data_IF_447780676802
#
_entry.id   IF_447780676802
#
_cell.length_a   1.000
_cell.length_b   1.000
_cell.length_c   1.000
_cell.angle_alpha   90.00
_cell.angle_beta   90.00
_cell.angle_gamma   90.00
#
_symmetry.space_group_name_H-M   'P 1'
#
loop_
_entity.id
_entity.type
_entity.pdbx_description
1 polymer ?
2 non-polymer ?
3 non-polymer ?
4 water ?
#
# COMPACT_ATOMS: atom_id res chain seq x y z
N UNK A 1 20.59 12.11 -12.11
CA UNK A 1 19.65 11.03 -12.43
C UNK A 1 19.02 11.22 -13.81
N UNK A 2 18.63 10.14 -14.46
CA UNK A 2 17.85 10.26 -15.70
C UNK A 2 16.49 10.84 -15.37
N UNK A 3 15.74 11.27 -16.35
CA UNK A 3 14.32 11.56 -16.18
C UNK A 3 13.56 10.36 -15.61
N UNK A 4 12.51 10.56 -14.87
CA UNK A 4 11.82 9.40 -14.26
C UNK A 4 11.48 8.28 -15.22
N UNK A 5 10.96 8.55 -16.40
CA UNK A 5 10.60 7.44 -17.30
C UNK A 5 11.82 6.65 -17.73
N UNK A 6 12.87 7.35 -18.03
CA UNK A 6 14.13 6.73 -18.40
C UNK A 6 14.66 5.89 -17.26
N UNK A 7 14.57 6.37 -16.01
CA UNK A 7 15.03 5.60 -14.87
C UNK A 7 14.15 4.37 -14.66
N UNK A 8 12.85 4.44 -14.86
CA UNK A 8 12.03 3.26 -14.75
C UNK A 8 12.45 2.23 -15.78
N UNK A 9 12.73 2.66 -16.99
CA UNK A 9 13.13 1.71 -18.03
C UNK A 9 14.44 1.04 -17.62
N UNK A 10 15.40 1.83 -17.14
CA UNK A 10 16.68 1.32 -16.74
C UNK A 10 16.53 0.29 -15.63
N UNK A 11 15.62 0.52 -14.70
CA UNK A 11 15.32 -0.41 -13.62
C UNK A 11 14.74 -1.71 -14.22
N UNK A 12 13.88 -1.72 -15.21
CA UNK A 12 13.48 -2.98 -15.88
C UNK A 12 14.66 -3.68 -16.50
N UNK A 13 15.51 -2.96 -17.20
CA UNK A 13 16.66 -3.56 -17.88
C UNK A 13 17.57 -4.19 -16.83
N UNK A 14 17.81 -3.50 -15.73
CA UNK A 14 18.69 -4.03 -14.69
C UNK A 14 18.11 -5.18 -13.89
N UNK A 15 16.84 -5.16 -13.61
CA UNK A 15 16.17 -6.23 -12.86
C UNK A 15 15.74 -7.40 -13.71
N UNK A 16 15.61 -7.25 -14.98
CA UNK A 16 15.00 -8.16 -15.94
C UNK A 16 13.54 -8.38 -15.60
N UNK A 17 12.93 -7.54 -14.75
CA UNK A 17 11.51 -7.71 -14.42
C UNK A 17 10.67 -6.57 -14.98
N UNK A 18 9.39 -6.70 -14.66
CA UNK A 18 8.39 -5.70 -15.02
C UNK A 18 8.23 -4.75 -13.86
N UNK A 19 8.19 -3.48 -14.17
CA UNK A 19 7.92 -2.39 -13.23
C UNK A 19 6.63 -1.76 -13.69
N UNK A 20 5.79 -1.39 -12.74
CA UNK A 20 4.59 -0.58 -12.96
C UNK A 20 4.63 0.65 -12.09
N UNK A 21 4.30 1.81 -12.61
CA UNK A 21 4.37 2.99 -11.78
C UNK A 21 3.39 4.02 -12.19
N UNK A 22 2.85 4.76 -11.21
CA UNK A 22 2.12 6.00 -11.39
C UNK A 22 2.65 7.03 -10.41
N UNK A 23 2.68 8.26 -10.89
CA UNK A 23 2.90 9.49 -10.11
C UNK A 23 1.69 10.35 -10.36
N UNK A 24 0.98 10.74 -9.32
CA UNK A 24 -0.32 11.41 -9.43
C UNK A 24 -0.35 12.55 -8.45
N UNK A 25 -0.86 13.73 -8.83
CA UNK A 25 -1.13 14.80 -7.89
C UNK A 25 -2.21 14.38 -6.90
N UNK A 26 -1.95 14.43 -5.61
CA UNK A 26 -2.93 14.03 -4.61
C UNK A 26 -4.22 14.85 -4.66
N UNK A 27 -4.03 16.16 -4.76
CA UNK A 27 -5.23 17.03 -4.73
C UNK A 27 -6.11 16.88 -5.95
N UNK A 28 -5.53 16.77 -7.12
CA UNK A 28 -6.34 16.79 -8.33
C UNK A 28 -6.50 15.48 -9.06
N UNK A 29 -5.59 14.54 -8.86
CA UNK A 29 -5.65 13.32 -9.61
C UNK A 29 -4.91 13.41 -10.93
N UNK A 30 -4.27 14.50 -11.27
CA UNK A 30 -3.46 14.64 -12.49
C UNK A 30 -2.42 13.51 -12.48
N UNK A 31 -2.34 12.76 -13.54
CA UNK A 31 -1.31 11.77 -13.72
C UNK A 31 -0.10 12.38 -14.37
N UNK A 32 1.04 12.37 -13.71
CA UNK A 32 2.24 12.97 -14.23
C UNK A 32 3.14 11.96 -14.95
N UNK A 33 3.16 10.74 -14.42
CA UNK A 33 3.94 9.66 -14.97
C UNK A 33 3.09 8.38 -14.93
N UNK A 34 3.07 7.67 -16.03
CA UNK A 34 2.46 6.34 -16.16
C UNK A 34 3.51 5.44 -16.80
N UNK A 35 3.60 4.23 -16.30
CA UNK A 35 4.39 3.21 -16.93
C UNK A 35 3.78 1.86 -16.58
N UNK A 36 3.30 1.15 -17.58
CA UNK A 36 2.57 -0.13 -17.37
C UNK A 36 1.44 0.10 -16.37
N UNK A 37 0.78 1.23 -16.45
CA UNK A 37 -0.11 1.62 -15.37
C UNK A 37 -1.42 0.83 -15.38
N UNK A 38 -1.74 0.14 -16.48
CA UNK A 38 -2.94 -0.69 -16.55
C UNK A 38 -2.56 -2.17 -16.52
N UNK A 39 -1.30 -2.51 -16.24
CA UNK A 39 -0.93 -3.91 -16.09
C UNK A 39 -1.08 -4.38 -14.63
N UNK A 40 -1.33 -5.67 -14.48
CA UNK A 40 -1.56 -6.26 -13.19
C UNK A 40 -0.28 -6.62 -12.44
N UNK A 41 -0.30 -6.29 -11.15
CA UNK A 41 0.79 -6.61 -10.24
C UNK A 41 0.23 -7.12 -8.92
N UNK A 42 0.89 -8.09 -8.29
CA UNK A 42 0.46 -8.51 -6.95
C UNK A 42 0.49 -7.32 -5.94
N UNK A 43 -0.55 -7.12 -5.15
CA UNK A 43 -0.57 -6.05 -4.14
C UNK A 43 0.34 -6.35 -2.93
N UNK A 44 0.47 -7.63 -2.63
CA UNK A 44 1.16 -7.98 -1.40
C UNK A 44 0.62 -7.18 -0.22
N UNK A 45 1.48 -6.76 0.70
CA UNK A 45 1.03 -6.11 1.92
C UNK A 45 0.48 -4.71 1.69
N UNK A 46 0.63 -4.13 0.48
CA UNK A 46 0.05 -2.82 0.20
C UNK A 46 -1.47 -2.89 0.30
N UNK A 47 -2.10 -4.06 0.20
CA UNK A 47 -3.54 -4.14 0.33
C UNK A 47 -4.02 -3.67 1.68
N UNK A 48 -3.18 -3.68 2.68
CA UNK A 48 -3.60 -3.33 4.05
C UNK A 48 -4.11 -1.89 4.16
N UNK A 49 -3.63 -1.00 3.30
CA UNK A 49 -4.20 0.37 3.31
C UNK A 49 -5.65 0.36 2.87
N UNK A 50 -5.98 -0.35 1.79
CA UNK A 50 -7.36 -0.43 1.31
C UNK A 50 -8.23 -1.13 2.31
N UNK A 51 -7.71 -2.17 2.94
CA UNK A 51 -8.42 -2.87 4.00
C UNK A 51 -8.91 -1.94 5.08
N UNK A 52 -7.97 -1.10 5.57
CA UNK A 52 -8.39 -0.21 6.66
C UNK A 52 -9.24 0.93 6.12
N UNK A 53 -9.17 1.33 4.86
CA UNK A 53 -10.20 2.15 4.26
C UNK A 53 -11.61 1.55 4.39
N UNK A 54 -11.74 0.26 4.13
CA UNK A 54 -13.01 -0.44 4.22
C UNK A 54 -13.48 -0.45 5.68
N UNK A 55 -12.59 -0.64 6.60
CA UNK A 55 -12.93 -0.63 8.03
C UNK A 55 -13.46 0.75 8.42
N UNK A 56 -12.75 1.81 7.97
CA UNK A 56 -13.16 3.17 8.29
C UNK A 56 -14.50 3.51 7.66
N UNK A 57 -14.79 2.98 6.49
CA UNK A 57 -16.11 3.19 5.91
C UNK A 57 -17.22 2.61 6.78
N UNK A 58 -16.93 1.44 7.32
CA UNK A 58 -17.93 0.86 8.23
C UNK A 58 -18.06 1.69 9.49
N UNK A 59 -16.97 2.24 10.02
CA UNK A 59 -17.08 3.14 11.19
C UNK A 59 -17.92 4.37 10.87
N UNK A 60 -17.70 4.96 9.71
CA UNK A 60 -18.50 6.16 9.36
C UNK A 60 -19.98 5.83 9.24
N UNK A 61 -20.31 4.64 8.79
CA UNK A 61 -21.70 4.20 8.60
C UNK A 61 -22.36 3.77 9.87
N UNK A 62 -21.63 3.74 10.99
CA UNK A 62 -22.20 3.33 12.27
C UNK A 62 -22.21 1.84 12.47
N UNK A 63 -21.51 1.13 11.61
CA UNK A 63 -21.46 -0.30 11.55
C UNK A 63 -20.22 -0.87 12.22
N UNK A 64 -19.31 -0.03 12.70
CA UNK A 64 -18.08 -0.48 13.33
C UNK A 64 -17.64 0.62 14.26
N UNK A 65 -16.80 0.29 15.24
CA UNK A 65 -16.15 1.26 16.12
C UNK A 65 -14.65 0.98 16.16
N UNK A 66 -13.78 1.99 16.05
CA UNK A 66 -12.34 1.73 16.22
C UNK A 66 -12.01 1.26 17.62
N UNK A 67 -12.85 1.59 18.61
CA UNK A 67 -12.62 1.17 19.98
C UNK A 67 -12.99 -0.25 20.25
N UNK A 68 -13.77 -0.91 19.37
CA UNK A 68 -14.27 -2.24 19.71
C UNK A 68 -13.14 -3.26 19.83
N UNK A 69 -13.10 -3.98 20.96
CA UNK A 69 -12.06 -4.94 21.23
C UNK A 69 -12.40 -6.28 20.58
N UNK A 70 -11.47 -6.82 19.83
CA UNK A 70 -11.53 -8.17 19.23
C UNK A 70 -10.67 -9.09 20.01
N UNK A 71 -11.28 -10.21 20.45
CA UNK A 71 -10.50 -11.24 21.11
C UNK A 71 -10.22 -12.32 20.10
N UNK A 72 -9.07 -12.96 20.25
CA UNK A 72 -8.67 -13.97 19.30
C UNK A 72 -7.81 -14.99 20.01
N UNK A 73 -7.52 -16.04 19.31
CA UNK A 73 -6.79 -17.17 19.93
C UNK A 73 -5.51 -17.46 19.16
N UNK A 74 -4.63 -18.20 19.83
CA UNK A 74 -3.31 -18.46 19.24
C UNK A 74 -3.40 -19.23 17.94
N UNK A 75 -4.37 -20.13 17.82
CA UNK A 75 -4.56 -20.96 16.66
C UNK A 75 -4.91 -20.07 15.45
N UNK A 76 -5.36 -18.84 15.70
CA UNK A 76 -5.81 -17.91 14.67
C UNK A 76 -4.61 -17.24 14.03
N UNK A 77 -3.46 -17.22 14.70
CA UNK A 77 -2.31 -16.44 14.28
C UNK A 77 -1.66 -17.07 13.05
N UNK A 78 -1.23 -16.25 12.07
CA UNK A 78 -0.48 -16.63 10.92
C UNK A 78 0.95 -16.11 11.06
N UNK A 79 1.81 -16.47 10.12
CA UNK A 79 3.20 -15.98 10.15
C UNK A 79 3.29 -14.48 10.21
N UNK A 80 4.16 -13.99 11.06
CA UNK A 80 4.55 -12.63 11.32
C UNK A 80 3.38 -11.84 11.91
N UNK A 81 3.34 -11.91 13.23
CA UNK A 81 2.32 -11.34 14.08
C UNK A 81 2.97 -10.58 15.23
N UNK A 82 3.83 -9.63 14.95
CA UNK A 82 4.66 -9.02 15.99
C UNK A 82 3.89 -8.29 17.07
N UNK A 83 2.78 -7.70 16.74
CA UNK A 83 1.93 -7.01 17.72
C UNK A 83 0.87 -7.97 18.23
N UNK A 84 0.16 -8.63 17.30
CA UNK A 84 -1.00 -9.45 17.73
C UNK A 84 -0.60 -10.63 18.60
N UNK A 85 0.60 -11.15 18.44
CA UNK A 85 0.94 -12.29 19.31
C UNK A 85 1.06 -11.86 20.76
N UNK A 86 1.25 -10.61 21.06
CA UNK A 86 1.39 -10.06 22.41
C UNK A 86 0.04 -9.86 23.10
N UNK A 87 -1.10 -10.02 22.47
CA UNK A 87 -2.39 -9.63 23.00
C UNK A 87 -3.38 -10.75 22.96
N UNK A 88 -2.86 -11.99 23.06
CA UNK A 88 -3.79 -13.12 23.12
C UNK A 88 -4.72 -12.97 24.29
N UNK A 89 -4.20 -12.56 25.45
CA UNK A 89 -5.04 -12.47 26.61
C UNK A 89 -6.00 -11.32 26.59
N UNK A 90 -5.57 -10.17 26.07
CA UNK A 90 -6.31 -8.94 26.32
C UNK A 90 -6.98 -8.43 25.06
N UNK A 91 -6.70 -9.05 23.89
CA UNK A 91 -7.34 -8.59 22.70
C UNK A 91 -6.75 -7.28 22.18
N UNK A 92 -7.27 -6.86 21.03
CA UNK A 92 -6.85 -5.61 20.38
C UNK A 92 -8.07 -4.91 19.87
N UNK A 93 -8.06 -3.58 19.93
CA UNK A 93 -9.16 -2.84 19.31
C UNK A 93 -9.06 -2.89 17.79
N UNK A 94 -10.18 -2.64 17.13
CA UNK A 94 -10.17 -2.56 15.66
C UNK A 94 -9.16 -1.51 15.20
N UNK A 95 -9.10 -0.35 15.86
CA UNK A 95 -8.10 0.63 15.49
C UNK A 95 -6.68 0.21 15.74
N UNK A 96 -6.42 -0.47 16.81
CA UNK A 96 -5.10 -1.03 17.08
C UNK A 96 -4.74 -2.06 16.03
N UNK A 97 -5.72 -2.85 15.58
CA UNK A 97 -5.44 -3.85 14.54
C UNK A 97 -5.06 -3.15 13.23
N UNK A 98 -5.76 -2.08 12.86
CA UNK A 98 -5.34 -1.34 11.67
C UNK A 98 -3.98 -0.73 11.83
N UNK A 99 -3.65 -0.17 13.01
CA UNK A 99 -2.31 0.34 13.23
C UNK A 99 -1.30 -0.75 13.05
N UNK A 100 -1.53 -1.95 13.60
CA UNK A 100 -0.59 -3.03 13.49
C UNK A 100 -0.45 -3.50 12.05
N UNK A 101 -1.54 -3.63 11.33
CA UNK A 101 -1.53 -4.08 9.97
C UNK A 101 -0.76 -3.09 9.07
N UNK A 102 -1.07 -1.80 9.17
CA UNK A 102 -0.41 -0.80 8.29
C UNK A 102 0.97 -0.47 8.77
N UNK A 103 1.18 -0.22 10.06
CA UNK A 103 2.48 0.30 10.49
C UNK A 103 3.53 -0.76 10.73
N UNK A 104 3.12 -2.01 10.99
CA UNK A 104 4.01 -3.11 11.25
C UNK A 104 3.83 -4.24 10.25
N UNK A 105 2.83 -4.23 9.39
CA UNK A 105 2.53 -5.32 8.44
C UNK A 105 2.19 -6.63 9.20
N UNK A 106 1.52 -6.46 10.33
CA UNK A 106 1.12 -7.62 11.12
C UNK A 106 0.05 -8.37 10.35
N UNK A 107 0.32 -9.65 10.08
CA UNK A 107 -0.52 -10.40 9.18
C UNK A 107 -1.75 -10.95 9.88
N UNK A 108 -1.63 -11.36 11.13
CA UNK A 108 -2.82 -11.76 11.88
C UNK A 108 -3.78 -10.60 12.07
N UNK A 109 -3.25 -9.43 12.34
CA UNK A 109 -4.13 -8.25 12.47
C UNK A 109 -4.88 -8.06 11.17
N UNK A 110 -4.19 -8.15 10.02
CA UNK A 110 -4.88 -7.98 8.74
C UNK A 110 -6.00 -9.02 8.57
N UNK A 111 -5.72 -10.28 8.92
CA UNK A 111 -6.76 -11.28 8.78
C UNK A 111 -7.92 -11.07 9.71
N UNK A 112 -7.67 -10.61 10.94
CA UNK A 112 -8.79 -10.30 11.84
C UNK A 112 -9.64 -9.17 11.25
N UNK A 113 -9.02 -8.17 10.66
CA UNK A 113 -9.75 -7.07 10.05
C UNK A 113 -10.51 -7.56 8.82
N UNK A 114 -9.88 -8.42 8.02
CA UNK A 114 -10.58 -8.95 6.84
C UNK A 114 -11.88 -9.62 7.28
N UNK A 115 -11.85 -10.34 8.39
CA UNK A 115 -13.05 -11.03 8.86
C UNK A 115 -14.11 -9.98 9.18
N UNK A 116 -13.78 -8.78 9.61
CA UNK A 116 -14.80 -7.80 9.91
C UNK A 116 -15.45 -7.18 8.67
N UNK A 117 -14.81 -7.22 7.49
CA UNK A 117 -15.32 -6.50 6.32
C UNK A 117 -15.87 -7.53 5.32
N UNK A 118 -16.01 -8.79 5.71
CA UNK A 118 -16.58 -9.75 4.77
C UNK A 118 -15.56 -10.57 3.99
N UNK A 119 -14.31 -10.66 4.49
CA UNK A 119 -13.27 -11.40 3.82
C UNK A 119 -12.83 -10.74 2.55
N UNK A 120 -11.93 -11.43 1.84
CA UNK A 120 -11.49 -10.94 0.50
C UNK A 120 -12.63 -10.56 -0.41
N UNK A 121 -13.73 -11.33 -0.49
CA UNK A 121 -14.86 -10.99 -1.33
C UNK A 121 -15.51 -9.68 -0.89
N UNK A 122 -15.65 -9.50 0.41
CA UNK A 122 -16.14 -8.26 1.00
C UNK A 122 -15.30 -7.04 0.69
N UNK A 123 -13.99 -7.22 0.79
CA UNK A 123 -13.10 -6.12 0.44
C UNK A 123 -13.19 -5.80 -1.06
N UNK A 124 -13.27 -6.84 -1.88
CA UNK A 124 -13.40 -6.59 -3.31
C UNK A 124 -14.72 -5.87 -3.58
N UNK A 125 -15.80 -6.25 -2.91
CA UNK A 125 -17.08 -5.54 -3.10
C UNK A 125 -16.98 -4.08 -2.67
N UNK A 126 -16.25 -3.79 -1.61
CA UNK A 126 -16.02 -2.40 -1.20
C UNK A 126 -15.34 -1.63 -2.30
N UNK A 127 -14.29 -2.21 -2.87
CA UNK A 127 -13.57 -1.60 -3.97
C UNK A 127 -14.53 -1.26 -5.09
N UNK A 128 -15.38 -2.22 -5.46
CA UNK A 128 -16.32 -1.98 -6.59
C UNK A 128 -17.24 -0.84 -6.19
N UNK A 129 -17.65 -0.74 -4.96
CA UNK A 129 -18.55 0.32 -4.55
C UNK A 129 -17.92 1.69 -4.58
N UNK A 130 -16.61 1.83 -4.47
CA UNK A 130 -15.97 3.15 -4.56
C UNK A 130 -15.46 3.37 -5.99
N UNK A 131 -15.77 2.48 -6.92
CA UNK A 131 -15.54 2.62 -8.35
C UNK A 131 -14.23 2.07 -8.83
N UNK A 132 -13.61 1.20 -8.03
CA UNK A 132 -12.44 0.46 -8.49
C UNK A 132 -12.91 -0.90 -9.03
N UNK A 133 -12.81 -1.03 -10.36
CA UNK A 133 -13.35 -2.17 -11.05
C UNK A 133 -12.26 -3.19 -11.39
N UNK A 134 -11.04 -2.94 -10.90
CA UNK A 134 -9.87 -3.72 -11.29
C UNK A 134 -9.26 -4.45 -10.11
N UNK A 135 -8.97 -3.76 -9.03
CA UNK A 135 -8.29 -4.38 -7.90
C UNK A 135 -9.13 -5.52 -7.35
N UNK A 136 -8.46 -6.57 -6.94
CA UNK A 136 -9.16 -7.72 -6.39
C UNK A 136 -8.33 -8.40 -5.30
N UNK A 137 -8.98 -8.75 -4.22
CA UNK A 137 -8.40 -9.60 -3.20
C UNK A 137 -9.16 -10.93 -3.22
N UNK A 138 -8.40 -12.01 -3.20
CA UNK A 138 -8.96 -13.35 -3.29
C UNK A 138 -8.53 -14.27 -2.15
N UNK A 139 -7.42 -14.01 -1.50
CA UNK A 139 -6.88 -14.84 -0.43
C UNK A 139 -6.61 -14.00 0.80
N UNK A 140 -6.27 -14.75 1.84
CA UNK A 140 -5.95 -14.23 3.18
C UNK A 140 -4.45 -14.16 3.35
N UNK A 141 -3.99 -13.49 4.41
CA UNK A 141 -2.55 -13.59 4.70
C UNK A 141 -2.17 -15.03 5.13
N UNK A 142 -1.06 -15.60 4.70
CA UNK A 142 0.00 -15.03 3.86
C UNK A 142 -0.06 -15.52 2.43
N UNK A 143 -1.10 -16.27 2.08
CA UNK A 143 -1.13 -16.87 0.75
C UNK A 143 -1.26 -15.86 -0.38
N UNK A 144 -1.67 -14.66 -0.08
CA UNK A 144 -1.92 -13.64 -1.13
C UNK A 144 -0.62 -13.12 -1.74
N UNK A 145 0.55 -13.41 -1.18
CA UNK A 145 1.83 -12.98 -1.70
C UNK A 145 2.50 -13.91 -2.70
N UNK A 146 1.79 -14.93 -3.11
CA UNK A 146 2.42 -16.00 -3.92
C UNK A 146 2.91 -15.52 -5.28
N UNK A 147 2.29 -14.55 -5.92
CA UNK A 147 2.78 -13.95 -7.16
C UNK A 147 3.08 -14.98 -8.21
N UNK A 148 2.12 -15.91 -8.44
CA UNK A 148 2.32 -16.87 -9.53
C UNK A 148 2.30 -16.20 -10.87
N UNK A 149 3.14 -16.57 -11.81
CA UNK A 149 3.02 -16.03 -13.17
C UNK A 149 1.61 -16.17 -13.72
N UNK A 150 1.06 -15.08 -14.26
CA UNK A 150 -0.19 -15.15 -14.98
C UNK A 150 -1.43 -15.17 -14.14
N UNK A 151 -1.29 -15.11 -12.82
CA UNK A 151 -2.40 -15.29 -11.93
C UNK A 151 -2.96 -13.93 -11.55
N UNK A 152 -4.24 -13.75 -11.81
CA UNK A 152 -4.87 -12.46 -11.53
C UNK A 152 -5.32 -12.29 -10.10
N UNK A 153 -5.31 -13.30 -9.26
CA UNK A 153 -5.71 -13.19 -7.89
C UNK A 153 -4.83 -12.20 -7.15
N UNK A 154 -5.45 -11.43 -6.27
CA UNK A 154 -4.75 -10.54 -5.34
C UNK A 154 -3.86 -9.51 -6.05
N UNK A 155 -4.40 -8.96 -7.12
CA UNK A 155 -3.69 -7.99 -7.95
C UNK A 155 -4.40 -6.66 -7.99
N UNK A 156 -3.63 -5.65 -8.36
CA UNK A 156 -4.08 -4.31 -8.72
C UNK A 156 -3.37 -3.89 -9.97
N UNK A 157 -3.65 -2.67 -10.38
CA UNK A 157 -2.83 -1.97 -11.38
C UNK A 157 -2.31 -0.71 -10.71
N UNK A 158 -1.18 -0.18 -11.16
CA UNK A 158 -0.73 1.10 -10.59
C UNK A 158 -1.80 2.18 -10.70
N UNK A 159 -2.49 2.29 -11.83
CA UNK A 159 -3.48 3.35 -12.02
C UNK A 159 -4.67 3.14 -11.05
N UNK A 160 -5.09 1.89 -10.89
CA UNK A 160 -6.26 1.68 -10.02
C UNK A 160 -5.92 1.89 -8.57
N UNK A 161 -4.74 1.45 -8.13
CA UNK A 161 -4.33 1.63 -6.73
C UNK A 161 -4.18 3.12 -6.45
N UNK A 162 -3.53 3.86 -7.34
CA UNK A 162 -3.41 5.29 -7.08
C UNK A 162 -4.74 5.96 -6.98
N UNK A 163 -5.67 5.67 -7.92
CA UNK A 163 -6.99 6.32 -7.88
C UNK A 163 -7.73 5.94 -6.58
N UNK A 164 -7.63 4.68 -6.18
CA UNK A 164 -8.29 4.20 -4.98
C UNK A 164 -7.74 4.90 -3.74
N UNK A 165 -6.42 5.01 -3.63
CA UNK A 165 -5.83 5.72 -2.51
C UNK A 165 -6.28 7.16 -2.47
N UNK A 166 -6.31 7.81 -3.62
CA UNK A 166 -6.79 9.19 -3.63
C UNK A 166 -8.22 9.29 -3.17
N UNK A 167 -9.08 8.38 -3.59
CA UNK A 167 -10.48 8.36 -3.16
C UNK A 167 -10.59 8.22 -1.66
N UNK A 168 -9.81 7.34 -1.08
CA UNK A 168 -9.89 7.10 0.36
C UNK A 168 -9.40 8.30 1.13
N UNK A 169 -8.31 8.91 0.68
CA UNK A 169 -7.69 9.97 1.46
C UNK A 169 -8.39 11.31 1.29
N UNK A 170 -9.01 11.59 0.15
CA UNK A 170 -9.43 12.94 -0.22
C UNK A 170 -10.85 13.08 -0.69
N UNK A 171 -11.59 12.04 -1.02
CA UNK A 171 -12.84 12.30 -1.73
C UNK A 171 -14.08 12.44 -0.92
N UNK A 172 -14.03 12.35 0.36
CA UNK A 172 -15.14 12.59 1.28
C UNK A 172 -16.09 11.37 1.24
N UNK A 173 -15.65 10.29 0.56
CA UNK A 173 -16.24 8.98 0.85
C UNK A 173 -16.06 8.61 2.29
N UNK A 174 -14.88 8.85 2.87
CA UNK A 174 -14.60 8.72 4.27
C UNK A 174 -14.80 10.09 4.92
N UNK A 175 -15.26 10.04 6.16
CA UNK A 175 -15.43 11.25 6.95
C UNK A 175 -14.07 11.91 7.14
N UNK A 176 -14.13 13.17 7.55
CA UNK A 176 -12.90 13.94 7.77
C UNK A 176 -12.00 13.24 8.78
N UNK A 177 -12.54 12.81 9.93
CA UNK A 177 -11.70 12.19 10.95
C UNK A 177 -11.14 10.87 10.42
N UNK A 178 -11.94 10.14 9.65
CA UNK A 178 -11.44 8.88 9.05
C UNK A 178 -10.35 9.12 8.03
N UNK A 179 -10.49 10.15 7.19
CA UNK A 179 -9.42 10.44 6.25
C UNK A 179 -8.15 10.78 6.97
N UNK A 180 -8.27 11.52 8.09
CA UNK A 180 -7.09 11.90 8.84
C UNK A 180 -6.44 10.67 9.49
N UNK A 181 -7.27 9.74 9.98
CA UNK A 181 -6.75 8.53 10.56
C UNK A 181 -5.99 7.68 9.58
N UNK A 182 -6.52 7.50 8.37
CA UNK A 182 -5.88 6.66 7.36
C UNK A 182 -4.51 7.20 7.03
N UNK A 183 -4.49 8.52 6.82
CA UNK A 183 -3.25 9.23 6.54
C UNK A 183 -2.23 9.02 7.65
N UNK A 184 -2.65 9.21 8.88
CA UNK A 184 -1.75 9.06 10.02
C UNK A 184 -1.18 7.67 10.13
N UNK A 185 -1.96 6.63 9.88
CA UNK A 185 -1.42 5.29 9.89
C UNK A 185 -0.30 5.12 8.86
N UNK A 186 -0.42 5.70 7.67
CA UNK A 186 0.63 5.64 6.66
C UNK A 186 1.84 6.47 7.08
N UNK A 187 1.63 7.63 7.70
CA UNK A 187 2.72 8.42 8.24
C UNK A 187 3.57 7.64 9.23
N UNK A 188 2.88 6.81 10.05
CA UNK A 188 3.49 6.01 11.12
C UNK A 188 4.07 4.69 10.69
N UNK A 189 4.21 4.38 9.40
CA UNK A 189 4.80 3.12 9.00
C UNK A 189 6.19 2.91 9.61
N UNK A 190 6.37 1.81 10.29
CA UNK A 190 7.65 1.48 10.89
C UNK A 190 8.52 0.65 10.01
N UNK A 191 7.97 -0.03 9.03
CA UNK A 191 8.76 -0.97 8.23
C UNK A 191 9.70 -0.24 7.29
N UNK A 192 9.26 0.76 6.57
CA UNK A 192 10.05 1.48 5.61
C UNK A 192 10.08 2.98 5.85
N UNK A 193 9.17 3.60 6.59
CA UNK A 193 9.18 5.04 6.76
C UNK A 193 10.49 5.61 7.24
N UNK A 194 10.99 5.14 8.37
CA UNK A 194 12.25 5.68 8.87
C UNK A 194 13.43 5.49 7.91
N UNK A 195 13.50 4.35 7.30
CA UNK A 195 14.54 4.11 6.31
C UNK A 195 14.47 5.09 5.14
N UNK A 196 13.27 5.31 4.65
CA UNK A 196 13.07 6.28 3.56
C UNK A 196 13.47 7.66 4.03
N UNK A 197 13.08 8.09 5.24
CA UNK A 197 13.49 9.42 5.71
C UNK A 197 14.99 9.55 5.79
N UNK A 198 15.67 8.46 6.11
CA UNK A 198 17.15 8.50 6.23
C UNK A 198 17.82 8.83 4.91
N UNK A 199 17.19 8.62 3.78
CA UNK A 199 17.80 8.96 2.48
C UNK A 199 17.07 10.06 1.76
N UNK A 200 15.99 10.61 2.31
CA UNK A 200 15.34 11.74 1.65
C UNK A 200 16.02 13.03 2.02
N UNK A 201 16.10 13.97 1.07
CA UNK A 201 16.60 15.29 1.44
C UNK A 201 15.75 15.90 2.53
N UNK A 202 16.31 16.79 3.30
CA UNK A 202 15.53 17.63 4.24
C UNK A 202 14.40 18.29 3.48
N UNK A 203 13.23 18.35 4.13
CA UNK A 203 12.09 19.05 3.56
C UNK A 203 11.11 18.15 2.86
N UNK A 204 11.42 16.89 2.59
CA UNK A 204 10.50 15.99 1.88
C UNK A 204 9.67 15.18 2.86
N UNK A 205 8.38 15.19 2.61
CA UNK A 205 7.36 14.40 3.28
C UNK A 205 7.36 12.96 2.74
N UNK A 206 7.17 11.99 3.62
CA UNK A 206 6.86 10.64 3.18
C UNK A 206 5.84 10.04 4.11
N UNK A 207 4.89 9.30 3.50
CA UNK A 207 3.98 8.38 4.17
C UNK A 207 3.88 7.17 3.25
N UNK A 208 3.74 5.94 3.76
CA UNK A 208 3.88 4.84 2.82
C UNK A 208 3.31 3.52 3.42
N UNK A 209 3.10 2.57 2.52
CA UNK A 209 3.01 1.15 2.85
C UNK A 209 3.78 0.37 1.80
N UNK A 210 4.60 -0.59 2.21
CA UNK A 210 5.40 -1.43 1.31
C UNK A 210 4.88 -2.87 1.33
N UNK A 211 5.32 -3.66 0.35
CA UNK A 211 5.06 -5.09 0.30
C UNK A 211 6.16 -5.80 -0.46
N UNK A 212 6.16 -7.10 -0.27
CA UNK A 212 7.09 -7.99 -0.96
C UNK A 212 6.41 -9.32 -1.21
N UNK A 213 6.84 -10.07 -2.20
CA UNK A 213 6.28 -11.38 -2.49
C UNK A 213 7.29 -12.25 -3.24
N UNK A 214 6.76 -13.34 -3.78
CA UNK A 214 7.60 -14.28 -4.50
C UNK A 214 8.02 -13.78 -5.86
N UNK A 215 9.01 -14.46 -6.43
CA UNK A 215 9.50 -14.17 -7.78
C UNK A 215 9.85 -12.68 -7.94
N UNK A 216 10.41 -12.13 -6.85
CA UNK A 216 10.87 -10.78 -6.89
C UNK A 216 9.83 -9.71 -6.64
N UNK A 217 8.59 -10.08 -6.37
CA UNK A 217 7.52 -9.04 -6.23
C UNK A 217 7.93 -8.07 -5.13
N UNK A 218 7.64 -6.81 -5.36
CA UNK A 218 7.97 -5.73 -4.46
C UNK A 218 7.03 -4.59 -4.74
N UNK A 219 6.64 -3.82 -3.75
CA UNK A 219 5.83 -2.66 -4.04
C UNK A 219 5.84 -1.64 -2.96
N UNK A 220 5.41 -0.43 -3.34
CA UNK A 220 5.23 0.67 -2.39
C UNK A 220 4.08 1.52 -2.91
N UNK A 221 3.23 1.92 -1.97
CA UNK A 221 2.25 2.98 -2.16
C UNK A 221 2.66 4.11 -1.22
N UNK A 222 2.82 5.31 -1.75
CA UNK A 222 3.39 6.37 -0.97
C UNK A 222 2.78 7.72 -1.30
N UNK A 223 2.88 8.62 -0.33
CA UNK A 223 2.65 10.05 -0.49
C UNK A 223 4.00 10.75 -0.30
N UNK A 224 4.33 11.65 -1.21
CA UNK A 224 5.65 12.27 -1.25
C UNK A 224 5.49 13.71 -1.67
N UNK A 225 6.34 14.58 -1.13
CA UNK A 225 6.40 15.94 -1.68
C UNK A 225 7.42 16.80 -0.92
N UNK A 226 7.81 17.86 -1.62
CA UNK A 226 8.70 18.89 -1.00
C UNK A 226 7.92 19.79 -0.05
N UNK A 227 8.68 20.57 0.65
CA UNK A 227 8.10 21.59 1.52
C UNK A 227 7.19 20.96 2.54
N UNK A 228 7.51 19.70 2.98
CA UNK A 228 6.84 19.00 4.06
C UNK A 228 5.35 18.79 3.79
N UNK A 229 5.01 18.63 2.53
CA UNK A 229 3.64 18.43 2.07
C UNK A 229 3.47 17.15 1.28
N UNK A 230 2.38 16.47 1.50
CA UNK A 230 1.99 15.26 0.73
C UNK A 230 1.47 15.56 -0.68
N UNK A 231 2.32 16.00 -1.60
CA UNK A 231 1.88 16.56 -2.87
C UNK A 231 1.42 15.47 -3.85
N UNK A 232 2.10 14.35 -3.91
CA UNK A 232 1.85 13.33 -4.91
C UNK A 232 1.70 11.96 -4.28
N UNK A 233 0.86 11.17 -4.94
CA UNK A 233 0.84 9.72 -4.74
C UNK A 233 1.80 9.09 -5.70
N UNK A 234 2.63 8.18 -5.20
CA UNK A 234 3.54 7.44 -6.04
C UNK A 234 3.30 5.97 -5.70
N UNK A 235 2.99 5.21 -6.75
CA UNK A 235 2.77 3.75 -6.65
C UNK A 235 3.75 3.09 -7.53
N UNK A 236 4.55 2.16 -6.98
CA UNK A 236 5.53 1.41 -7.77
C UNK A 236 5.40 -0.05 -7.38
N UNK A 237 5.23 -0.91 -8.37
CA UNK A 237 5.22 -2.35 -8.23
C UNK A 237 6.28 -2.95 -9.15
N UNK A 238 6.88 -4.02 -8.68
CA UNK A 238 7.87 -4.80 -9.41
C UNK A 238 7.39 -6.23 -9.43
N UNK A 239 7.57 -7.01 -10.47
CA UNK A 239 7.28 -8.45 -10.48
C UNK A 239 8.26 -9.12 -11.46
N UNK A 240 8.39 -10.43 -11.18
CA UNK A 240 9.07 -11.37 -12.07
C UNK A 240 10.53 -10.97 -12.33
N UNK A 241 11.27 -10.76 -11.25
CA UNK A 241 12.70 -10.45 -11.30
C UNK A 241 13.40 -11.42 -10.37
N UNK A 242 14.59 -11.96 -10.69
CA UNK A 242 15.32 -12.80 -9.73
C UNK A 242 16.18 -12.01 -8.77
N UNK A 243 16.09 -10.69 -8.73
CA UNK A 243 17.04 -9.88 -8.03
C UNK A 243 16.91 -9.99 -6.53
N UNK A 244 17.99 -9.74 -5.82
CA UNK A 244 17.99 -9.62 -4.39
C UNK A 244 17.04 -8.50 -3.93
N UNK A 245 16.58 -8.68 -2.68
CA UNK A 245 15.74 -7.66 -2.07
C UNK A 245 16.46 -6.32 -2.06
N UNK A 246 17.77 -6.35 -1.71
CA UNK A 246 18.51 -5.11 -1.69
C UNK A 246 18.53 -4.39 -3.04
N UNK A 247 18.70 -5.13 -4.13
CA UNK A 247 18.71 -4.52 -5.45
C UNK A 247 17.33 -4.02 -5.80
N UNK A 248 16.27 -4.74 -5.48
CA UNK A 248 14.94 -4.19 -5.74
C UNK A 248 14.71 -2.89 -4.98
N UNK A 249 15.15 -2.87 -3.72
CA UNK A 249 15.03 -1.64 -2.94
C UNK A 249 15.79 -0.50 -3.54
N UNK A 250 17.02 -0.76 -3.98
CA UNK A 250 17.85 0.25 -4.61
C UNK A 250 17.25 0.77 -5.92
N UNK A 251 16.61 -0.11 -6.69
CA UNK A 251 15.99 0.39 -7.95
C UNK A 251 14.79 1.26 -7.64
N UNK A 252 13.99 0.89 -6.65
CA UNK A 252 12.86 1.76 -6.28
C UNK A 252 13.39 3.09 -5.76
N UNK A 253 14.44 3.06 -4.97
CA UNK A 253 15.07 4.31 -4.47
C UNK A 253 15.57 5.14 -5.63
N UNK A 254 16.13 4.53 -6.68
CA UNK A 254 16.61 5.27 -7.81
C UNK A 254 15.49 5.95 -8.59
N UNK A 255 14.36 5.30 -8.70
CA UNK A 255 13.17 5.96 -9.26
C UNK A 255 12.82 7.15 -8.41
N UNK A 256 12.85 6.99 -7.08
CA UNK A 256 12.59 8.07 -6.18
C UNK A 256 13.55 9.26 -6.41
N UNK A 257 14.81 8.96 -6.58
CA UNK A 257 15.82 10.01 -6.81
C UNK A 257 15.53 10.77 -8.07
N UNK A 258 15.12 10.06 -9.15
CA UNK A 258 14.78 10.69 -10.41
C UNK A 258 13.58 11.61 -10.22
N UNK A 259 12.55 11.16 -9.48
CA UNK A 259 11.42 12.04 -9.25
C UNK A 259 11.80 13.31 -8.54
N UNK A 260 12.62 13.21 -7.48
CA UNK A 260 13.10 14.34 -6.68
C UNK A 260 13.89 15.32 -7.53
N UNK A 261 14.81 14.76 -8.33
CA UNK A 261 15.67 15.64 -9.15
C UNK A 261 14.93 16.36 -10.27
N UNK A 262 13.80 15.77 -10.72
CA UNK A 262 13.00 16.31 -11.81
C UNK A 262 11.58 16.58 -11.34
N UNK A 263 11.39 17.21 -10.19
CA UNK A 263 10.07 17.28 -9.58
C UNK A 263 9.08 18.16 -10.31
N UNK A 264 9.53 19.27 -10.91
CA UNK A 264 8.58 20.24 -11.50
C UNK A 264 8.25 19.92 -12.93
N UNK A 265 7.35 18.99 -13.15
CA UNK A 265 6.85 18.61 -14.46
C UNK A 265 5.33 18.81 -14.47
X LIG B 1 20.27 15.14 -3.43
X LIG B 1 21.02 15.90 -2.34
X LIG B 1 20.06 16.89 -1.68
X LIG B 1 19.32 17.71 -2.71
X LIG B 1 18.68 16.84 -3.79
X LIG B 1 18.01 17.66 -4.88
X LIG B 1 21.52 15.01 -1.33
X LIG B 1 20.85 17.73 -0.79
X LIG B 1 19.60 15.96 -4.35
X LIG B 1 18.92 18.54 -5.46
X LIG B 1 19.32 14.25 -2.78
X LIG B 1 18.26 18.43 -2.03
X LIG B 1 18.05 10.38 -2.75
X LIG B 1 19.39 10.60 -2.09
X LIG B 1 19.57 12.08 -1.86
X LIG B 1 19.34 12.88 -3.15
X LIG B 1 18.04 12.47 -3.82
X LIG B 1 17.90 13.06 -5.23
X LIG B 1 17.97 8.97 -3.04
X LIG B 1 19.53 9.86 -0.89
X LIG B 1 20.83 12.34 -1.32
X LIG B 1 18.07 11.07 -3.98
X LIG B 1 19.09 12.78 -5.95
X LIG B 1 16.62 8.57 -3.28
X LIG B 1 15.94 7.94 -2.10
X LIG B 1 14.50 7.61 -2.41
X LIG B 1 13.52 7.78 -1.26
X LIG B 1 12.09 7.76 -1.83
X LIG B 1 11.91 6.77 -2.96
X LIG B 1 10.64 5.96 -2.93
X LIG B 1 10.06 5.54 -4.26
X LIG B 1 8.96 6.50 -4.73
X LIG B 1 7.94 6.67 -3.62
X LIG B 1 8.56 7.24 -2.34
X LIG B 1 9.65 6.29 -1.84
X LIG C 1 17.33 1.58 -0.03
X LIG C 1 16.78 2.96 0.32
X LIG C 1 15.38 2.97 0.86
X LIG C 1 14.31 3.14 -0.23
X LIG C 1 13.43 1.89 -0.20
X LIG C 1 12.39 1.81 -1.31
X LIG C 1 11.59 0.50 -1.24
X LIG C 1 10.95 0.35 0.13
X LIG C 1 11.97 0.41 1.26
X LIG C 1 12.80 1.69 1.17
X LIG D 1 3.26 -11.42 4.69
X LIG D 1 4.63 -12.38 4.23
X LIG D 1 5.44 -12.22 3.16
X LIG D 1 5.40 -11.12 2.29
X LIG D 1 4.80 -9.91 2.24
X LIG D 1 4.04 -9.27 3.16
X LIG D 1 3.55 -8.01 2.67
X LIG D 1 3.97 -7.56 1.63
X LIG D 1 6.44 -13.20 2.89
X LIG D 1 7.28 -12.93 2.05
X LIG D 1 6.41 -14.34 3.59
X LIG D 1 3.75 -9.70 4.56
X LIG D 1 4.90 -9.27 5.50
X LIG D 1 5.28 -7.98 5.64
X LIG D 1 6.30 -7.91 6.43
X LIG D 1 6.62 -9.21 6.84
X LIG D 1 5.74 -10.04 6.26
X LIG D 1 7.10 -6.70 6.89
X LIG D 1 8.43 -7.14 7.23
X LIG D 1 8.44 -8.20 8.18
X LIG D 1 7.80 -9.52 7.69
#
# INVERSE_FOLDING_TARGET
SPQPLEQIKLSESQLSGRVGMIEMDLASGRTLTAWRADERFPMMSTFKVVLCGAVLARVDAGDEQLERKIHYRQQDLVDYSPVSEKHLADGMTVGELCAAAITMSDNSAANLLLATVGGPAGLTAFLRQIGDNVTRLDRWETELNEALPGDARDTTTPASMAATLRKLLTSQRLSARSQRQLLQWMVDDRVAGPLIRSVLPAGWFIADKTGAGERGARGIVALLGPNNKAERIVVIYLRDTPASMAERNQQIAGIGAALIEHWQR
MA4 C1 C2 C3 C4 C5 C6 O2 O3 O5 O6 O1 O4 C10 C20 C30 C40 C50 C60 O10 O20 O30 O50 O60 C11 C21 C31 C41 C51 C61 C12 C22 C32 C42 C52 C62
MA4 C31 C41 C51 C61 C12 C22 C32 C42 C52 C62
WY4 S1 C2 C3 N4 C5 C6 C7 O8 C31 O32 O33 C61 C62 N63 C64 N65 C66 C67 O68 C69 C70
#
